data_IF_528738852149
#
_entry.id   IF_528738852149
#
_cell.length_a   1.000
_cell.length_b   1.000
_cell.length_c   1.000
_cell.angle_alpha   90.00
_cell.angle_beta   90.00
_cell.angle_gamma   90.00
#
_symmetry.space_group_name_H-M   'P 1'
#
loop_
_entity.id
_entity.type
_entity.pdbx_description
1 polymer ?
#
# COMPACT_ATOMS: atom_id res chain seq x y z
N UNK A 1 -12.39 1.40 10.28
CA UNK A 1 -11.47 0.22 9.72
C UNK A 1 -11.59 -1.03 8.74
N UNK A 2 -12.95 -1.23 9.10
CA UNK A 2 -13.86 -1.70 8.23
C UNK A 2 -13.52 -1.65 6.61
N UNK A 3 -13.65 -0.41 6.68
CA UNK A 3 -14.37 0.55 5.22
C UNK A 3 -12.72 0.46 4.89
N UNK A 4 -11.98 0.33 4.83
CA UNK A 4 -10.59 0.54 4.70
C UNK A 4 -10.08 -0.84 4.48
N UNK A 5 -10.20 -1.87 4.79
CA UNK A 5 -10.03 -3.15 4.52
C UNK A 5 -10.70 -3.24 3.30
N UNK A 6 -12.13 -3.30 3.33
CA UNK A 6 -12.88 -3.58 2.50
C UNK A 6 -12.84 -3.18 0.92
N UNK A 7 -11.97 -1.98 1.31
CA UNK A 7 -11.32 -1.55 -0.51
C UNK A 7 -10.16 -2.03 -0.66
N UNK A 8 -9.67 -3.14 -0.08
CA UNK A 8 -8.54 -3.34 -0.04
C UNK A 8 -6.99 -2.95 0.27
N UNK A 9 -7.42 -2.07 1.06
CA UNK A 9 -6.12 -1.39 2.36
C UNK A 9 -6.04 -2.61 2.73
N UNK A 10 -4.21 -1.82 2.87
CA UNK A 10 -3.57 -2.42 4.31
C UNK A 10 -3.55 -2.20 5.53
N UNK A 11 -3.43 -2.83 6.60
CA UNK A 11 -3.23 -1.85 8.39
C UNK A 11 -1.90 -2.52 8.74
N UNK A 12 -1.45 -1.56 9.11
CA UNK A 12 -0.25 -1.35 10.36
C UNK A 12 -0.24 -1.16 11.26
N UNK A 13 0.69 -1.36 12.04
CA UNK A 13 0.59 -1.19 13.69
C UNK A 13 1.55 0.63 13.85
N UNK A 14 1.06 1.11 14.30
CA UNK A 14 1.38 2.67 14.78
C UNK A 14 1.79 3.19 16.05
N UNK A 15 1.39 1.86 17.39
CA UNK A 15 1.36 2.10 18.34
C UNK A 15 -0.37 2.99 18.82
N UNK A 16 -0.55 2.81 19.82
CA UNK A 16 -1.63 3.58 20.56
C UNK A 16 -1.79 4.91 20.69
N UNK A 17 -0.68 5.74 20.39
CA UNK A 17 -0.27 6.72 21.00
C UNK A 17 0.56 7.05 19.45
N UNK A 18 0.33 8.64 18.86
CA UNK A 18 1.06 9.30 18.08
C UNK A 18 2.48 10.12 19.23
N UNK A 19 3.69 9.84 19.34
CA UNK A 19 4.88 10.20 20.11
C UNK A 19 5.74 9.03 20.10
N UNK A 20 7.16 9.94 19.95
CA UNK A 20 8.41 9.47 19.54
C UNK A 20 8.52 7.87 20.29
N UNK A 21 8.46 6.71 19.77
CA UNK A 21 8.04 5.43 20.92
C UNK A 21 9.22 5.15 21.06
N UNK A 22 10.28 5.80 20.58
CA UNK A 22 12.01 5.34 21.16
C UNK A 22 12.12 5.31 22.18
N UNK A 23 11.70 6.74 23.15
CA UNK A 23 11.43 6.82 24.22
C UNK A 23 11.21 6.14 25.26
N UNK A 24 9.92 5.15 24.79
CA UNK A 24 9.50 4.34 25.89
C UNK A 24 10.54 3.22 26.38
N UNK A 25 10.07 2.88 27.74
CA UNK A 25 10.69 1.92 27.68
C UNK A 25 10.54 0.48 26.97
N UNK A 26 11.32 -0.66 26.99
CA UNK A 26 11.11 -1.78 26.49
C UNK A 26 9.93 -2.56 26.57
N UNK A 27 9.44 -2.58 27.97
CA UNK A 27 8.67 -3.18 28.36
C UNK A 27 7.02 -2.78 28.18
N UNK A 28 7.23 -1.50 28.05
CA UNK A 28 6.04 -0.30 28.22
C UNK A 28 5.57 -0.42 26.46
N UNK A 29 6.81 -0.41 25.52
CA UNK A 29 6.75 -0.81 24.05
C UNK A 29 6.50 -1.78 23.38
N UNK A 30 6.94 -3.28 24.33
CA UNK A 30 6.47 -4.25 24.04
C UNK A 30 4.51 -4.50 24.08
N UNK A 31 4.29 -3.85 25.25
CA UNK A 31 2.73 -4.23 25.63
C UNK A 31 1.49 -2.78 25.03
N UNK A 32 2.43 -2.34 24.41
CA UNK A 32 1.64 -1.27 23.63
C UNK A 32 1.48 -1.99 22.06
N UNK A 33 2.99 -2.44 21.25
CA UNK A 33 2.95 -3.37 20.60
C UNK A 33 1.92 -4.36 19.84
N UNK A 34 1.76 -5.35 20.84
CA UNK A 34 0.68 -6.29 21.62
C UNK A 34 -0.91 -5.97 21.43
N UNK A 35 -1.20 -5.05 22.47
CA UNK A 35 -2.25 -4.54 22.16
C UNK A 35 -2.64 -3.97 20.86
N UNK A 36 -2.21 -3.18 20.26
CA UNK A 36 -2.38 -3.14 18.82
C UNK A 36 -2.81 -4.15 17.91
N UNK A 37 -1.55 -5.18 18.01
CA UNK A 37 -2.05 -6.57 17.60
C UNK A 37 -2.83 -6.89 17.69
N UNK A 38 -3.23 -6.96 18.84
CA UNK A 38 -4.52 -7.93 19.56
C UNK A 38 -6.11 -6.95 18.69
N UNK A 39 -5.70 -5.73 18.27
CA UNK A 39 -6.90 -4.72 18.09
C UNK A 39 -6.79 -5.24 16.33
N UNK A 40 -5.72 -5.36 15.51
CA UNK A 40 -5.95 -5.35 14.31
C UNK A 40 -6.07 -6.76 13.86
N UNK A 41 -5.87 -7.62 14.41
CA UNK A 41 -6.63 -9.31 14.06
C UNK A 41 -7.27 -9.28 13.93
N UNK A 42 -8.55 -8.42 15.01
CA UNK A 42 -10.44 -8.32 14.39
C UNK A 42 -10.28 -8.27 12.89
N UNK A 43 -10.09 -7.61 12.52
CA UNK A 43 -9.58 -7.32 11.04
C UNK A 43 -8.73 -7.98 9.60
N UNK A 44 -8.09 -9.38 9.97
CA UNK A 44 -7.39 -9.96 9.36
C UNK A 44 -8.15 -10.94 8.20
N UNK A 45 -9.03 -11.14 8.93
CA UNK A 45 -10.32 -12.18 7.90
C UNK A 45 -11.07 -11.61 6.78
N UNK A 46 -10.43 -9.87 7.02
CA UNK A 46 -11.80 -9.14 6.22
C UNK A 46 -10.65 -8.89 5.00
N UNK A 47 -9.27 -8.53 5.45
CA UNK A 47 -8.52 -7.91 4.57
C UNK A 47 -8.00 -9.41 3.46
N UNK A 48 -8.56 -10.53 3.97
CA UNK A 48 -8.06 -11.71 3.31
C UNK A 48 -9.04 -11.98 1.68
N UNK A 49 -10.19 -11.57 2.07
CA UNK A 49 -11.42 -11.44 1.13
C UNK A 49 -11.00 -11.05 0.22
N UNK A 50 -11.40 -11.26 -1.21
CA UNK A 50 -11.11 -9.95 -2.52
C UNK A 50 -11.61 -9.29 -2.45
N UNK A 51 -11.25 -7.56 -2.69
CA UNK A 51 -11.69 -6.76 -2.89
C UNK A 51 -13.48 -6.53 -3.74
N UNK A 52 -14.00 -6.44 -3.14
CA UNK A 52 -15.31 -6.57 -3.89
C UNK A 52 -15.50 -5.31 -4.97
N UNK A 53 -15.96 -6.24 -6.30
CA UNK A 53 -15.37 -5.57 -8.05
C UNK A 53 -16.30 -4.38 -7.84
N UNK A 54 -16.63 -3.25 -7.86
CA UNK A 54 -17.22 -1.82 -8.11
C UNK A 54 -18.13 -2.27 -9.23
N UNK A 55 -19.50 -1.94 -9.05
CA UNK A 55 -20.23 -2.48 -10.59
C UNK A 55 -19.90 -1.09 -11.60
N UNK A 56 -19.47 -1.19 -12.38
CA UNK A 56 -19.33 -0.26 -13.39
C UNK A 56 -20.95 0.31 -13.43
N UNK A 57 -21.00 1.41 -12.73
CA UNK A 57 -22.04 2.29 -13.63
C UNK A 57 -22.05 2.29 -15.38
N UNK A 58 -22.64 1.55 -16.19
CA UNK A 58 -22.86 1.76 -17.48
C UNK A 58 -22.94 3.13 -17.63
N UNK A 59 -22.25 4.09 -18.37
CA UNK A 59 -22.33 5.29 -19.09
C UNK A 59 -23.33 4.69 -20.84
N UNK A 60 -24.24 4.68 -20.63
CA UNK A 60 -25.17 4.61 -21.87
C UNK A 60 -24.70 5.51 -23.39
N UNK A 61 -24.32 5.69 -24.37
CA UNK A 61 -24.28 6.02 -25.39
C UNK A 61 -24.05 5.80 -26.61
N UNK A 62 -24.21 5.97 -28.11
CA UNK A 62 -25.19 5.84 -29.09
C UNK A 62 -24.80 5.38 -30.03
N UNK A 63 -25.45 4.22 -30.93
CA UNK A 63 -25.24 3.98 -32.65
C UNK A 63 -24.76 5.17 -33.40
N UNK A 64 -23.78 4.60 -34.70
CA UNK A 64 -24.03 3.64 -35.04
C UNK A 64 -22.40 3.96 -36.38
N UNK A 65 -22.35 3.01 -37.71
CA UNK A 65 -22.32 1.81 -38.18
C UNK A 65 -21.56 1.10 -38.72
N UNK A 66 -21.95 0.08 -39.40
CA UNK A 66 -21.44 -1.59 -40.33
C UNK A 66 -20.13 -0.86 -41.09
N UNK A 67 -18.94 -1.34 -41.13
CA UNK A 67 -18.62 -1.82 -42.65
C UNK A 67 -17.56 -2.88 -42.38
N UNK A 68 -17.81 -3.37 -44.05
CA UNK A 68 -16.53 -5.52 -43.72
C UNK A 68 -15.27 -5.06 -43.67
N UNK A 69 -14.93 -6.29 -43.60
CA UNK A 69 -14.01 -7.15 -43.71
C UNK A 69 -12.26 -7.17 -43.23
N UNK A 70 -11.54 -7.70 -43.39
CA UNK A 70 -11.70 -9.47 -43.40
C UNK A 70 -10.68 -9.74 -42.48
N UNK A 71 -11.41 -11.65 -42.60
CA UNK A 71 -10.92 -12.87 -41.68
C UNK A 71 -9.33 -12.71 -41.54
N UNK A 72 -9.24 -13.25 -40.07
CA UNK A 72 -7.92 -13.84 -39.63
C UNK A 72 -7.95 -15.13 -39.53
N UNK A 73 -6.42 -15.66 -40.04
CA UNK A 73 -6.78 -17.28 -39.76
C UNK A 73 -6.35 -17.88 -38.65
N UNK A 74 -7.00 -19.12 -38.26
CA UNK A 74 -7.05 -19.69 -36.76
C UNK A 74 -5.58 -19.93 -36.10
N UNK A 75 -5.04 -19.78 -35.06
CA UNK A 75 -3.67 -20.03 -34.65
C UNK A 75 -3.28 -21.69 -34.88
N UNK A 76 -2.52 -21.78 -35.07
CA UNK A 76 -1.94 -23.19 -34.55
C UNK A 76 -1.14 -22.91 -33.22
N UNK A 77 -1.17 -24.09 -32.61
CA UNK A 77 -0.75 -24.02 -31.29
C UNK A 77 0.79 -25.07 -31.65
N UNK A 78 1.65 -24.23 -30.83
CA UNK A 78 2.92 -24.60 -29.89
C UNK A 78 3.07 -24.28 -28.56
N UNK A 79 2.58 -24.96 -27.86
CA UNK A 79 2.78 -24.15 -26.52
C UNK A 79 3.44 -24.92 -25.91
N UNK A 80 5.14 -24.75 -25.53
CA UNK A 80 6.20 -24.72 -24.86
C UNK A 80 5.98 -24.57 -23.02
N UNK A 81 4.64 -25.07 -22.96
CA UNK A 81 4.64 -25.06 -21.44
C UNK A 81 5.60 -23.64 -20.49
N UNK A 82 4.58 -22.60 -20.43
CA UNK A 82 4.54 -22.15 -18.79
C UNK A 82 3.61 -23.06 -17.92
N UNK A 83 4.63 -23.60 -17.24
CA UNK A 83 4.20 -24.22 -15.67
C UNK A 83 2.89 -23.24 -14.99
N UNK A 84 1.87 -23.67 -14.77
CA UNK A 84 0.67 -22.86 -13.85
C UNK A 84 1.39 -21.77 -12.37
N UNK A 85 1.98 -20.90 -12.78
CA UNK A 85 2.57 -19.87 -11.39
C UNK A 85 1.65 -20.09 -10.35
N UNK A 86 1.37 -20.92 -9.58
CA UNK A 86 0.74 -21.46 -8.45
C UNK A 86 0.68 -20.25 -7.47
N UNK A 87 -0.33 -19.51 -7.60
CA UNK A 87 -0.72 -18.33 -6.71
C UNK A 87 -0.33 -18.59 -5.39
N UNK A 88 0.57 -18.60 -4.70
CA UNK A 88 1.13 -18.68 -3.40
C UNK A 88 0.49 -18.12 -2.63
N UNK A 89 -0.64 -18.96 -1.53
CA UNK A 89 -1.39 -17.96 -0.54
C UNK A 89 -1.07 -16.79 -0.20
N UNK A 90 -2.20 -16.01 -0.16
CA UNK A 90 -2.11 -15.14 -0.10
C UNK A 90 -0.92 -14.49 1.96
N UNK A 91 0.26 -14.43 1.55
CA UNK A 91 1.33 -14.17 3.11
C UNK A 91 0.93 -12.69 3.31
N UNK A 92 0.25 -12.74 4.57
CA UNK A 92 -0.10 -11.25 5.20
C UNK A 92 1.50 -10.95 5.65
N UNK A 93 1.62 -10.09 5.55
CA UNK A 93 2.96 -9.27 6.31
C UNK A 93 2.04 -8.17 7.58
N UNK A 94 2.66 -8.63 8.59
CA UNK A 94 2.84 -7.80 9.88
C UNK A 94 3.69 -6.44 9.56
N UNK A 95 3.27 -5.35 9.17
CA UNK A 95 3.59 -3.88 9.35
C UNK A 95 3.88 -2.98 10.82
N UNK A 96 5.11 -2.45 11.15
CA UNK A 96 5.06 -1.67 12.11
C UNK A 96 6.13 -0.77 11.95
N UNK A 97 5.27 0.51 11.82
CA UNK A 97 5.58 2.07 11.53
C UNK A 97 5.74 2.61 13.04
N UNK A 98 6.99 2.80 13.18
CA UNK A 98 7.64 4.13 14.27
C UNK A 98 6.95 5.41 14.37
N UNK A 99 6.30 5.85 15.74
CA UNK A 99 6.05 7.32 15.61
C UNK A 99 7.09 8.48 15.36
N UNK A 100 6.81 8.85 14.53
CA UNK A 100 7.51 10.13 13.89
C UNK A 100 9.17 9.78 12.93
N UNK A 101 9.23 8.10 12.67
CA UNK A 101 9.63 7.48 11.79
C UNK A 101 11.25 7.38 13.21
N UNK A 102 11.41 7.37 14.28
CA UNK A 102 12.77 7.16 15.27
C UNK A 102 12.39 5.94 15.69
N UNK A 103 13.83 5.12 15.46
CA UNK A 103 13.74 3.62 16.04
C UNK A 103 15.01 3.48 16.85
N UNK A 104 15.54 2.49 17.99
CA UNK A 104 16.74 2.04 18.48
C UNK A 104 16.51 0.51 18.10
N UNK A 105 17.93 0.12 18.11
CA UNK A 105 17.91 -1.35 18.34
C UNK A 105 17.08 -2.09 19.13
N UNK A 106 16.84 -2.22 20.37
CA UNK A 106 15.50 -2.76 20.93
C UNK A 106 14.54 -2.71 20.35
N UNK A 107 14.42 -1.99 20.31
CA UNK A 107 12.91 -1.52 19.73
C UNK A 107 12.54 -2.69 18.07
N UNK A 108 13.75 -2.57 17.59
CA UNK A 108 13.81 -3.50 16.34
C UNK A 108 13.39 -4.86 16.60
N UNK A 109 14.22 -5.28 17.82
CA UNK A 109 14.69 -6.70 18.11
C UNK A 109 13.49 -7.36 18.90
N UNK A 110 12.60 -6.13 19.56
CA UNK A 110 11.12 -6.76 19.81
C UNK A 110 10.27 -7.03 18.72
N UNK A 111 10.09 -5.85 17.71
CA UNK A 111 9.36 -5.79 16.71
C UNK A 111 9.67 -7.72 15.79
N UNK A 112 10.70 -8.00 15.27
CA UNK A 112 11.51 -9.04 15.02
C UNK A 112 10.77 -9.93 15.48
N UNK A 113 10.84 -10.19 16.96
CA UNK A 113 10.45 -11.04 17.92
C UNK A 113 9.32 -11.48 17.66
N UNK A 114 8.15 -10.64 17.10
CA UNK A 114 7.00 -10.80 17.27
C UNK A 114 6.21 -11.00 15.66
N UNK A 115 7.50 -11.33 14.71
CA UNK A 115 7.41 -11.83 13.19
C UNK A 115 6.60 -10.15 12.63
N UNK A 116 6.86 -8.96 13.43
CA UNK A 116 6.75 -7.62 12.57
C UNK A 116 7.90 -7.14 11.49
N UNK A 117 7.62 -6.52 10.52
CA UNK A 117 8.38 -6.27 9.85
C UNK A 117 8.73 -4.36 10.10
N UNK A 118 9.57 -3.52 10.07
CA UNK A 118 9.57 -2.06 10.36
C UNK A 118 9.12 -1.60 8.67
N UNK A 119 8.19 -0.50 8.50
CA UNK A 119 7.88 0.02 7.35
C UNK A 119 8.41 1.72 7.93
N UNK A 120 9.56 1.90 6.93
CA UNK A 120 9.72 3.37 6.73
C UNK A 120 9.51 3.96 5.57
N UNK A 121 9.15 5.78 6.06
CA UNK A 121 8.97 5.90 4.61
C UNK A 121 9.86 7.39 3.60
N UNK A 122 9.98 6.90 2.58
CA UNK A 122 11.27 7.88 2.04
C UNK A 122 10.99 9.55 1.37
N UNK A 123 9.25 9.34 1.63
CA UNK A 123 8.93 10.78 1.08
C UNK A 123 7.98 11.17 1.58
N UNK A 124 8.35 12.23 2.86
CA UNK A 124 7.31 12.90 3.22
C UNK A 124 6.87 14.40 3.50
N UNK A 125 5.66 15.22 2.88
CA UNK A 125 5.95 16.68 2.61
C UNK A 125 5.52 17.25 3.74
N UNK A 126 5.51 16.93 4.99
CA UNK A 126 5.17 17.64 5.99
C UNK A 126 3.81 18.39 5.98
N UNK A 127 2.79 17.03 5.40
CA UNK A 127 1.33 17.47 5.34
C UNK A 127 1.19 17.76 6.80
N UNK A 128 0.97 17.29 7.84
CA UNK A 128 0.00 18.06 9.30
C UNK A 128 0.33 19.55 9.27
N UNK A 129 1.51 19.75 8.75
CA UNK A 129 1.99 21.05 9.09
C UNK A 129 1.84 21.82 7.87
N UNK A 130 1.69 21.55 6.45
CA UNK A 130 1.80 22.54 5.67
C UNK A 130 0.02 22.31 4.63
N UNK A 131 -0.85 22.92 5.04
CA UNK A 131 -2.23 22.88 4.57
C UNK A 131 -2.50 23.52 3.26
N UNK A 132 -1.25 23.26 2.13
CA UNK A 132 -1.37 23.59 0.67
C UNK A 132 -1.42 22.33 -0.10
N UNK A 133 -2.70 21.75 -0.73
CA UNK A 133 -2.27 20.71 -1.25
C UNK A 133 -1.16 20.35 -2.47
N UNK A 134 -1.27 21.84 -3.31
CA UNK A 134 -0.50 21.92 -4.49
C UNK A 134 0.77 21.69 -3.98
N UNK A 135 1.33 22.13 -3.00
CA UNK A 135 2.69 22.22 -2.56
C UNK A 135 2.98 20.55 -1.98
N UNK A 136 2.64 19.88 -1.29
CA UNK A 136 2.60 18.86 -0.87
C UNK A 136 2.48 17.62 -2.01
N UNK A 137 1.51 17.77 -3.04
CA UNK A 137 1.34 17.57 -4.12
C UNK A 137 3.20 17.71 -5.06
N UNK A 138 3.34 18.45 -5.24
CA UNK A 138 4.62 19.18 -5.67
C UNK A 138 6.24 18.57 -4.90
N UNK A 139 6.00 18.39 -4.09
CA UNK A 139 7.36 17.55 -3.08
C UNK A 139 6.74 16.29 -3.21
N UNK A 140 5.75 15.72 -3.25
CA UNK A 140 5.66 14.00 -3.44
C UNK A 140 6.23 13.80 -4.66
N UNK A 141 5.66 14.69 -6.03
CA UNK A 141 5.99 14.21 -7.27
C UNK A 141 7.32 14.46 -7.35
N UNK A 142 8.07 15.31 -6.99
CA UNK A 142 9.92 15.91 -7.31
C UNK A 142 10.21 14.59 -6.16
N UNK A 143 10.01 13.93 -5.46
CA UNK A 143 10.68 12.77 -4.57
C UNK A 143 10.26 11.94 -5.11
N UNK A 144 9.13 11.34 -5.69
CA UNK A 144 9.30 10.19 -6.25
C UNK A 144 10.12 9.75 -6.83
N UNK A 145 10.34 7.91 -6.72
CA UNK A 145 11.58 7.06 -7.47
C UNK A 145 10.63 5.55 -7.71
N UNK A 146 11.22 5.08 -8.57
CA UNK A 146 10.45 3.05 -8.17
C UNK A 146 11.01 2.94 -6.59
N UNK A 147 9.87 2.19 -6.13
CA UNK A 147 9.64 1.92 -4.68
C UNK A 147 9.58 2.46 -3.64
N UNK A 148 9.24 3.83 -4.27
CA UNK A 148 9.37 4.70 -2.92
C UNK A 148 7.79 4.84 -2.10
N UNK A 149 7.85 4.83 -0.77
CA UNK A 149 7.56 4.60 0.12
C UNK A 149 6.58 6.32 0.75
N UNK A 150 5.60 7.02 0.67
CA UNK A 150 4.96 7.93 0.77
C UNK A 150 4.16 8.03 1.61
N UNK A 151 4.78 9.01 2.88
CA UNK A 151 3.78 9.45 4.11
C UNK A 151 2.63 10.41 3.97
N UNK A 152 1.24 10.07 4.30
CA UNK A 152 0.54 11.51 4.21
C UNK A 152 -0.35 11.00 5.90
N UNK A 153 -0.71 11.98 5.98
CA UNK A 153 -1.94 11.65 7.37
C UNK A 153 -3.22 12.14 6.89
N UNK A 154 -4.26 11.51 7.68
CA UNK A 154 -5.60 11.48 7.26
C UNK A 154 -5.58 12.66 8.79
N UNK A 155 -7.40 12.61 8.39
CA UNK A 155 -8.17 13.97 9.35
C UNK A 155 -7.65 15.65 8.94
N UNK A 156 -7.23 15.92 7.33
CA UNK A 156 -7.11 16.66 7.06
C UNK A 156 -7.98 16.83 5.84
N UNK A 157 -9.00 17.93 5.55
CA UNK A 157 -9.31 18.54 4.66
C UNK A 157 -8.22 18.58 3.18
N UNK A 158 -7.02 19.15 3.77
CA UNK A 158 -6.25 19.21 2.15
C UNK A 158 -5.46 17.95 1.48
N UNK A 159 -5.76 17.17 2.26
CA UNK A 159 -5.12 15.48 2.09
C UNK A 159 -5.80 15.11 0.61
N UNK A 160 -7.36 15.17 0.72
CA UNK A 160 -8.20 14.38 0.00
C UNK A 160 -8.00 15.65 -1.53
N UNK A 161 -7.46 16.87 -1.55
CA UNK A 161 -7.18 17.57 -2.41
C UNK A 161 -5.84 17.36 -3.38
N UNK A 162 -4.42 16.86 -2.38
CA UNK A 162 -3.72 16.68 -2.19
C UNK A 162 -3.64 14.89 -3.49
N UNK A 163 -4.36 14.40 -2.63
CA UNK A 163 -4.58 12.82 -3.38
C UNK A 163 -5.46 13.33 -5.09
N UNK A 164 -6.04 14.18 -5.34
CA UNK A 164 -6.43 14.28 -6.31
C UNK A 164 -5.44 15.18 -7.39
N UNK A 165 -4.46 15.60 -7.51
CA UNK A 165 -3.78 16.32 -8.25
C UNK A 165 -2.62 14.90 -7.88
N UNK A 166 -2.21 14.57 -6.78
CA UNK A 166 -1.13 13.45 -7.07
C UNK A 166 -1.48 12.08 -7.93
N UNK A 167 -2.66 11.54 -7.66
CA UNK A 167 -2.78 10.40 -7.99
C UNK A 167 -3.05 9.88 -9.49
N UNK A 168 -3.54 10.79 -10.53
CA UNK A 168 -3.19 11.04 -11.75
C UNK A 168 -2.17 11.41 -12.25
N UNK A 169 -1.15 11.95 -11.44
CA UNK A 169 -0.17 12.73 -12.50
C UNK A 169 1.15 10.87 -12.12
N UNK A 170 1.16 10.29 -10.66
CA UNK A 170 1.52 9.22 -10.54
C UNK A 170 1.11 8.15 -11.58
N UNK A 171 0.12 8.09 -11.84
CA UNK A 171 -0.14 6.93 -13.12
C UNK A 171 0.63 7.81 -14.61
N UNK A 172 0.21 8.71 -15.31
CA UNK A 172 0.55 9.67 -16.26
C UNK A 172 1.88 9.35 -16.52
N UNK A 173 3.17 9.47 -15.01
CA UNK A 173 4.13 8.78 -15.17
C UNK A 173 4.70 7.52 -15.49
N UNK A 174 3.37 6.68 -15.15
CA UNK A 174 3.65 5.45 -15.57
C UNK A 174 3.87 4.48 -13.86
N UNK A 175 3.68 5.33 -12.60
CA UNK A 175 3.56 4.59 -11.47
C UNK A 175 2.62 3.80 -11.20
N UNK A 176 2.34 2.82 -10.98
CA UNK A 176 1.59 2.25 -10.01
C UNK A 176 1.66 2.33 -8.17
N UNK A 177 0.40 2.46 -8.01
CA UNK A 177 -0.08 2.57 -6.36
C UNK A 177 -0.47 1.18 -6.11
N UNK A 178 0.88 0.67 -4.42
CA UNK A 178 0.52 -0.56 -4.07
C UNK A 178 0.67 -0.19 -2.96
N UNK A 179 0.23 -2.14 -2.41
CA UNK A 179 0.08 -1.91 -0.85
C UNK A 179 2.13 -2.09 -0.27
N UNK A 180 2.35 -2.22 0.78
CA UNK A 180 3.65 -2.26 1.24
C UNK A 180 3.74 -4.26 0.92
N UNK A 181 2.93 -4.78 1.18
CA UNK A 181 3.32 -6.52 1.25
C UNK A 181 3.10 -6.53 -0.55
N UNK A 182 2.89 -5.51 -1.48
CA UNK A 182 3.02 -5.63 -3.10
C UNK A 182 4.23 -5.09 -3.38
N UNK A 183 4.73 -3.97 -2.35
CA UNK A 183 6.08 -3.50 -3.18
C UNK A 183 7.29 -4.36 -2.58
N UNK A 184 6.85 -5.09 -1.15
CA UNK A 184 8.28 -5.70 -1.16
C UNK A 184 8.02 -7.00 -1.79
N UNK A 185 7.18 -7.56 -2.06
CA UNK A 185 7.17 -9.02 -2.76
C UNK A 185 7.83 -8.61 -4.05
N UNK A 186 7.58 -7.37 -4.79
CA UNK A 186 8.14 -7.19 -6.19
C UNK A 186 9.61 -6.89 -5.63
N UNK A 187 9.74 -6.14 -4.98
CA UNK A 187 11.56 -6.07 -4.82
C UNK A 187 12.37 -7.45 -4.17
N UNK A 188 11.75 -8.47 -3.46
CA UNK A 188 12.50 -9.74 -3.46
C UNK A 188 12.59 -10.64 -4.90
N UNK A 189 11.32 -10.56 -5.92
CA UNK A 189 11.66 -11.18 -6.46
C UNK A 189 12.71 -10.28 -8.06
N UNK A 190 13.06 -9.30 -7.78
CA UNK A 190 13.91 -8.29 -8.54
C UNK A 190 15.14 -8.92 -8.12
N UNK A 191 15.63 -9.03 -6.97
CA UNK A 191 16.73 -8.90 -6.32
C UNK A 191 17.19 -10.23 -5.98
N UNK A 192 16.11 -11.44 -6.52
CA UNK A 192 17.06 -12.88 -7.06
C UNK A 192 16.95 -13.60 -5.54
N UNK A 193 16.97 -13.54 -4.74
CA UNK A 193 16.52 -14.67 -3.69
C UNK A 193 15.71 -15.30 -3.16
N UNK A 194 15.99 -17.31 -3.66
CA UNK A 194 15.59 -18.23 -3.31
C UNK A 194 15.92 -18.13 -1.80
#
# INVERSE_FOLDING_TARGET
MTAIVSHGCELGNHLMFDHASVKLPPAIFEKQLLQVDTLLRKYDNLALSPPRRRKSVAIVDSTVPSGDLPSIPSPTADASRSEPVQLEAPVKYRWFRPGSGWFNSAMLATVEKHGYRTALGCVYPHDPHISNARLNAWHVLRGVHPGAIIVLHDCRSWTIDTLKILLPELRKRGYAVRTLTEVYRSRQVNDGCI
#
